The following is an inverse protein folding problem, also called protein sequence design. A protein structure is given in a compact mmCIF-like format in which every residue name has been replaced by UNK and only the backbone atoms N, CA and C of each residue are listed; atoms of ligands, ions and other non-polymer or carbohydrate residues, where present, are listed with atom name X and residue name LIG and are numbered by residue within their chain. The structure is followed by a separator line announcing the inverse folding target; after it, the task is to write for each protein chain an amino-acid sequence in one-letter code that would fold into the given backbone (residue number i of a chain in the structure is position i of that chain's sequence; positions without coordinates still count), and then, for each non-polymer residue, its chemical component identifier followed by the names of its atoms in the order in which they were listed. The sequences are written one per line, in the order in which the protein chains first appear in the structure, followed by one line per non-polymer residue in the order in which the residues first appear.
data_IF_502091950315
#
_entry.id   IF_502091950315
#
_cell.length_a   1.000
_cell.length_b   1.000
_cell.length_c   1.000
_cell.angle_alpha   90.00
_cell.angle_beta   90.00
_cell.angle_gamma   90.00
#
_symmetry.space_group_name_H-M   'P 1'
#
loop_
_entity.id
_entity.type
_entity.pdbx_description
1 polymer ?
#
# COMPACT_ATOMS: atom_id res chain seq x y z
N UNK A 1 2.23 24.36 5.93
CA UNK A 1 3.01 25.24 5.28
C UNK A 1 1.95 26.53 4.74
N UNK A 2 2.75 27.72 4.94
CA UNK A 2 1.94 28.92 4.80
C UNK A 2 2.64 29.45 4.01
N UNK A 3 1.65 30.14 2.24
CA UNK A 3 1.99 30.21 1.59
C UNK A 3 1.99 31.67 1.18
N UNK A 4 2.88 32.77 1.47
CA UNK A 4 2.43 33.76 1.11
C UNK A 4 1.68 34.55 0.27
N UNK A 5 1.03 33.52 -0.91
CA UNK A 5 0.01 34.08 -1.67
C UNK A 5 -1.56 33.57 -1.66
N UNK A 6 -1.75 32.80 -0.52
CA UNK A 6 -2.93 32.21 -0.15
C UNK A 6 -3.77 33.24 0.12
N UNK A 7 -4.81 33.35 -0.65
CA UNK A 7 -6.11 34.61 -0.63
C UNK A 7 -7.00 33.96 -0.08
N UNK A 8 -7.26 32.60 0.78
CA UNK A 8 -8.41 31.93 1.27
C UNK A 8 -7.92 32.28 3.01
N UNK A 9 -8.98 31.81 3.96
CA UNK A 9 -8.95 31.57 5.19
C UNK A 9 -8.10 30.30 5.53
N UNK A 10 -7.70 30.60 6.51
CA UNK A 10 -6.78 29.11 7.03
C UNK A 10 -7.38 28.47 7.93
N UNK A 11 -8.29 27.46 8.13
CA UNK A 11 -8.74 26.97 8.76
C UNK A 11 -8.26 25.87 9.53
N UNK A 12 -8.21 25.54 10.80
CA UNK A 12 -7.52 24.14 11.68
C UNK A 12 -7.95 23.16 10.94
N UNK A 13 -7.14 22.79 10.07
CA UNK A 13 -7.22 21.04 9.59
C UNK A 13 -7.92 20.21 11.05
N UNK A 14 -8.24 19.34 10.29
CA UNK A 14 -9.01 17.94 11.24
C UNK A 14 -8.83 16.82 10.70
N UNK A 15 -7.50 15.93 11.21
CA UNK A 15 -6.90 15.13 10.12
C UNK A 15 -7.58 13.50 11.20
N UNK A 16 -8.92 13.53 11.66
CA UNK A 16 -9.65 12.37 11.95
C UNK A 16 -10.74 12.27 11.12
N UNK A 17 -10.82 11.14 11.33
CA UNK A 17 -11.80 10.24 9.66
C UNK A 17 -12.26 8.69 10.58
N UNK A 18 -12.82 7.94 10.11
CA UNK A 18 -13.26 6.63 9.81
C UNK A 18 -12.84 5.70 8.75
N UNK A 19 -12.24 4.36 9.18
CA UNK A 19 -11.87 3.29 8.09
C UNK A 19 -13.30 2.98 7.45
N UNK A 20 -13.32 2.03 6.42
CA UNK A 20 -14.47 1.52 5.80
C UNK A 20 -15.30 0.61 6.58
N UNK A 21 -14.85 -0.26 7.61
CA UNK A 21 -15.29 -0.82 8.72
C UNK A 21 -15.61 -0.36 9.95
N UNK A 22 -15.50 0.95 9.98
CA UNK A 22 -15.83 1.56 11.08
C UNK A 22 -15.38 2.10 12.10
N UNK A 23 -13.99 1.74 11.95
CA UNK A 23 -12.88 2.18 13.11
C UNK A 23 -12.16 3.63 12.58
N UNK A 24 -12.67 4.57 14.00
CA UNK A 24 -12.36 6.09 14.39
C UNK A 24 -10.70 5.81 14.53
N UNK A 25 -9.80 7.12 13.63
CA UNK A 25 -8.61 7.26 14.11
C UNK A 25 -8.59 8.88 14.10
N UNK A 26 -8.10 9.27 15.24
CA UNK A 26 -7.99 10.72 15.08
C UNK A 26 -7.17 11.42 14.30
N UNK A 27 -6.05 10.94 13.93
CA UNK A 27 -4.92 11.51 13.31
C UNK A 27 -4.03 10.41 12.27
N UNK A 28 -3.26 11.05 11.77
CA UNK A 28 -2.21 10.32 10.78
C UNK A 28 -2.10 9.44 10.97
N UNK A 29 -1.02 9.55 12.71
CA UNK A 29 -0.41 8.01 13.03
C UNK A 29 -1.37 7.16 13.65
N UNK A 30 -2.26 7.51 14.26
CA UNK A 30 -3.65 6.55 14.00
C UNK A 30 -3.67 5.56 13.58
N UNK A 31 -4.09 6.69 11.96
CA UNK A 31 -4.60 5.75 10.94
C UNK A 31 -3.19 4.65 10.31
N UNK A 32 -2.14 5.11 10.68
CA UNK A 32 -0.94 4.37 9.92
C UNK A 32 -1.21 3.00 11.38
N UNK A 33 -1.95 3.26 12.18
CA UNK A 33 -2.03 2.09 13.13
C UNK A 33 -2.59 1.66 12.91
N UNK A 34 -3.81 1.90 12.30
CA UNK A 34 -5.45 1.12 11.99
C UNK A 34 -4.86 0.26 10.75
N UNK A 35 -4.17 0.93 9.62
CA UNK A 35 -3.43 0.16 8.13
C UNK A 35 -2.40 -0.86 8.95
N UNK A 36 -1.63 -1.14 9.89
CA UNK A 36 -0.75 -2.57 10.81
C UNK A 36 -1.89 -3.25 11.38
N UNK A 37 -2.94 -2.88 11.42
CA UNK A 37 -3.53 -4.05 12.08
C UNK A 37 -3.64 -5.12 10.83
N UNK A 38 -4.05 -4.37 9.51
CA UNK A 38 -4.36 -5.16 8.26
C UNK A 38 -3.32 -5.28 7.59
N UNK A 39 -2.13 -5.69 8.66
CA UNK A 39 -0.33 -6.09 7.29
C UNK A 39 -0.82 -6.80 6.18
N UNK A 40 -1.58 -7.83 6.35
CA UNK A 40 -1.79 -8.64 5.17
C UNK A 40 -2.40 -7.68 3.81
N UNK A 41 -3.49 -7.02 3.86
CA UNK A 41 -4.29 -6.45 2.73
C UNK A 41 -3.32 -5.07 2.79
N UNK A 42 -2.29 -4.70 3.34
CA UNK A 42 -1.50 -3.02 3.34
C UNK A 42 -0.74 -3.59 2.42
N UNK A 43 0.31 -5.24 2.80
CA UNK A 43 1.33 -5.52 2.31
C UNK A 43 0.64 -6.15 0.60
N UNK A 44 -0.24 -6.49 0.56
CA UNK A 44 -1.18 -6.83 -0.56
C UNK A 44 -1.25 -6.18 -1.77
N UNK A 45 -1.98 -4.76 -1.30
CA UNK A 45 -2.29 -3.35 -2.35
C UNK A 45 -0.44 -2.89 -2.12
N UNK A 46 0.58 -2.92 -1.72
CA UNK A 46 1.80 -2.65 -1.81
C UNK A 46 2.28 -3.11 -3.04
N UNK A 47 2.40 -4.46 -2.61
CA UNK A 47 2.33 -5.60 -4.44
C UNK A 47 1.63 -5.11 -5.38
N UNK A 48 0.53 -5.20 -5.16
CA UNK A 48 -0.41 -4.47 -6.36
C UNK A 48 0.16 -3.01 -7.18
N UNK A 49 -0.06 -2.62 -6.27
CA UNK A 49 1.09 -1.15 -7.28
C UNK A 49 2.42 -1.58 -7.50
N UNK A 50 3.20 -2.17 -7.29
CA UNK A 50 4.97 -1.85 -7.18
C UNK A 50 4.54 -2.76 -8.76
N UNK A 51 3.90 -4.01 -8.84
CA UNK A 51 3.70 -4.90 -10.02
C UNK A 51 3.11 -3.69 -10.99
N UNK A 52 2.28 -3.23 -10.48
CA UNK A 52 1.38 -2.30 -12.20
C UNK A 52 2.25 -1.15 -12.64
N UNK A 53 3.16 -0.87 -11.53
CA UNK A 53 4.60 0.22 -11.94
C UNK A 53 5.53 -0.50 -12.76
N UNK A 54 5.80 -1.98 -12.22
CA UNK A 54 7.23 -2.60 -12.76
C UNK A 54 6.90 -3.02 -14.51
N UNK A 55 5.31 -3.68 -14.25
CA UNK A 55 4.82 -4.00 -15.71
C UNK A 55 4.24 -3.20 -16.74
N UNK A 56 4.34 -2.12 -16.14
CA UNK A 56 3.53 -0.52 -17.04
C UNK A 56 2.40 -1.20 -17.43
N UNK A 57 1.75 -2.06 -16.80
CA UNK A 57 -0.16 -2.33 -17.19
C UNK A 57 -0.80 -2.71 -15.87
N UNK A 58 -2.13 -2.59 -15.49
CA UNK A 58 -2.89 -3.27 -14.79
C UNK A 58 -2.61 -4.57 -14.89
N UNK A 59 -2.74 -4.83 -13.55
CA UNK A 59 -2.81 -6.43 -13.25
C UNK A 59 -4.09 -6.79 -13.56
N UNK A 60 -4.20 -8.09 -14.15
CA UNK A 60 -5.10 -8.94 -15.00
C UNK A 60 -5.38 -9.84 -14.07
N UNK A 61 -6.52 -10.84 -14.22
CA UNK A 61 -6.80 -12.33 -13.16
C UNK A 61 -5.79 -13.20 -13.33
N UNK A 62 -4.87 -13.39 -14.48
CA UNK A 62 -4.42 -14.68 -14.67
C UNK A 62 -3.26 -14.19 -14.02
N UNK A 63 -2.76 -12.98 -13.56
CA UNK A 63 -1.78 -12.92 -12.34
C UNK A 63 -2.23 -12.98 -10.99
N UNK A 64 -3.17 -13.49 -10.77
CA UNK A 64 -3.37 -13.50 -9.51
C UNK A 64 -2.52 -14.42 -8.03
N UNK A 65 -2.28 -15.39 -9.52
CA UNK A 65 -1.46 -16.90 -8.69
C UNK A 65 -0.08 -16.45 -8.57
N UNK A 66 1.04 -15.05 -8.99
CA UNK A 66 1.85 -15.02 -9.35
C UNK A 66 1.76 -13.88 -7.86
N UNK A 67 0.80 -13.03 -7.96
CA UNK A 67 0.66 -11.94 -7.06
C UNK A 67 0.36 -13.45 -5.21
N UNK A 68 -0.40 -13.68 -5.08
CA UNK A 68 -0.64 -14.98 -3.95
C UNK A 68 0.94 -15.77 -3.86
N UNK A 69 1.67 -15.74 -4.52
CA UNK A 69 2.61 -16.32 -4.41
C UNK A 69 3.76 -15.36 -3.89
N UNK A 70 3.79 -14.19 -4.36
CA UNK A 70 4.81 -13.45 -3.67
C UNK A 70 4.36 -12.90 -2.52
N UNK A 71 2.78 -12.72 -2.17
CA UNK A 71 2.41 -12.09 -1.32
C UNK A 71 3.23 -12.79 0.05
N UNK A 72 2.36 -14.44 -0.34
CA UNK A 72 3.31 -15.39 0.87
C UNK A 72 4.78 -15.89 1.09
N UNK A 73 5.33 -15.20 0.03
CA UNK A 73 7.11 -15.28 0.01
C UNK A 73 7.46 -13.51 0.80
N UNK A 74 6.54 -12.86 0.68
CA UNK A 74 6.32 -11.71 1.51
C UNK A 74 6.25 -11.59 3.28
N UNK A 75 5.10 -12.60 3.37
CA UNK A 75 4.30 -12.46 4.74
C UNK A 75 5.29 -13.78 5.51
N UNK A 76 6.45 -14.38 4.61
CA UNK A 76 7.74 -15.28 5.54
C UNK A 76 8.31 -14.30 5.70
N UNK A 77 8.59 -13.21 5.23
CA UNK A 77 9.62 -12.08 5.66
C UNK A 77 9.14 -10.96 6.44
N UNK A 78 7.33 -11.29 6.83
CA UNK A 78 7.20 -10.11 7.85
C UNK A 78 7.11 -8.65 7.43
N UNK A 79 7.01 -8.98 5.55
CA UNK A 79 6.63 -7.61 4.69
C UNK A 79 7.83 -6.73 5.30
N UNK A 80 8.90 -7.03 5.07
CA UNK A 80 9.82 -6.03 4.79
C UNK A 80 9.62 -5.07 3.65
N UNK A 81 9.84 -4.54 3.51
CA UNK A 81 9.78 -3.38 2.31
C UNK A 81 11.64 -4.42 1.61
N UNK A 82 12.34 -4.23 1.83
CA UNK A 82 13.46 -5.29 0.73
C UNK A 82 12.87 -6.35 0.15
N UNK A 83 12.39 -7.21 0.63
CA UNK A 83 11.99 -8.61 1.08
C UNK A 83 10.61 -8.81 -0.31
N UNK A 84 9.65 -7.47 -0.07
CA UNK A 84 8.87 -7.15 -1.22
C UNK A 84 9.02 -7.01 -2.39
N UNK A 85 10.17 -5.90 -2.11
CA UNK A 85 11.07 -5.58 -3.36
C UNK A 85 12.00 -7.04 -4.52
N UNK A 86 12.22 -7.62 -3.42
CA UNK A 86 12.99 -8.80 -3.89
C UNK A 86 12.11 -9.79 -4.52
N UNK A 87 11.26 -10.36 -3.74
CA UNK A 87 9.57 -11.09 -4.28
C UNK A 87 9.53 -10.83 -5.44
N UNK A 88 9.15 -9.55 -5.41
CA UNK A 88 8.49 -9.21 -6.78
C UNK A 88 9.61 -9.41 -7.88
N UNK A 89 10.96 -8.77 -7.71
CA UNK A 89 11.68 -8.57 -8.92
C UNK A 89 12.61 -10.08 -9.27
N UNK A 90 12.01 -10.98 -8.27
CA UNK A 90 12.48 -12.69 -8.77
C UNK A 90 11.42 -13.08 -9.29
N UNK A 91 9.98 -13.10 -8.54
CA UNK A 91 8.75 -13.32 -9.47
C UNK A 91 8.45 -14.14 -10.66
N UNK A 92 8.57 -14.94 -10.79
CA UNK A 92 7.64 -15.85 -12.25
C UNK A 92 6.76 -14.50 -13.43
N UNK A 93 5.89 -14.19 -12.47
CA UNK A 93 5.11 -12.35 -12.89
C UNK A 93 6.34 -11.34 -13.97
N UNK A 94 7.30 -11.14 -13.36
CA UNK A 94 8.14 -10.27 -14.34
C UNK A 94 8.78 -10.91 -15.22
N UNK A 95 9.09 -12.31 -15.43
CA UNK A 95 9.64 -13.02 -16.29
C UNK A 95 8.39 -13.45 -17.32
N UNK A 96 7.38 -12.76 -17.12
CA UNK A 96 6.27 -13.05 -18.18
C UNK A 96 6.37 -11.82 -19.22
N UNK A 97 7.07 -10.67 -18.50
CA UNK A 97 7.20 -9.55 -19.65
C UNK A 97 7.83 -9.82 -20.40
#
# INVERSE_FOLDING_TARGET
EKVAAGVGEDPLINPAGAMPDGRAFKDANEFKQRLLEDRDKLGRALIEHLCTYALRRAIAFDDQDDLNAIQAEAKKNNYRIKDIVRAVALSDLMKKR
#
